data_IF_988718955591
#
_entry.id   IF_988718955591
#
_cell.length_a   1.000
_cell.length_b   1.000
_cell.length_c   1.000
_cell.angle_alpha   90.00
_cell.angle_beta   90.00
_cell.angle_gamma   90.00
#
_symmetry.space_group_name_H-M   'P 1'
#
loop_
_entity.id
_entity.type
_entity.pdbx_description
1 polymer ?
#
# COMPACT_ATOMS: atom_id res chain seq x y z
N UNK A 1 9.25 -20.20 1.46
CA UNK A 1 10.19 -19.10 0.90
C UNK A 1 9.00 -17.89 0.44
N UNK A 2 9.55 -16.77 0.49
CA UNK A 2 9.10 -15.73 0.49
C UNK A 2 9.34 -14.99 -0.97
N UNK A 3 8.68 -15.05 -1.68
CA UNK A 3 8.54 -14.76 -3.08
C UNK A 3 8.31 -13.04 -2.48
N UNK A 4 9.31 -12.65 -2.95
CA UNK A 4 9.41 -11.04 -3.39
C UNK A 4 8.76 -9.83 -3.93
N UNK A 5 8.09 -10.55 -4.65
CA UNK A 5 6.89 -9.75 -6.02
C UNK A 5 5.54 -10.83 -5.94
N UNK A 6 5.25 -11.19 -5.28
CA UNK A 6 3.71 -11.82 -5.24
C UNK A 6 2.79 -10.38 -4.78
N UNK A 7 2.25 -10.13 -5.47
CA UNK A 7 1.19 -9.04 -5.15
C UNK A 7 0.12 -9.83 -4.40
N UNK A 8 -0.11 -11.11 -4.53
CA UNK A 8 -1.11 -11.63 -4.46
C UNK A 8 -1.11 -13.57 -3.97
N UNK A 9 -1.43 -13.92 -2.99
CA UNK A 9 -1.15 -14.70 -2.22
C UNK A 9 -2.37 -16.09 -2.38
N UNK A 10 -3.19 -17.17 -3.29
CA UNK A 10 -3.97 -17.93 -3.47
C UNK A 10 -3.60 -19.07 -2.54
N UNK A 11 -4.78 -19.09 -1.83
CA UNK A 11 -4.91 -20.06 -0.17
C UNK A 11 -5.90 -20.91 -0.85
N UNK A 12 -5.92 -21.99 -0.57
CA UNK A 12 -6.47 -23.34 -1.03
C UNK A 12 -6.38 -24.14 0.15
N UNK A 13 -7.86 -24.14 0.87
CA UNK A 13 -8.19 -25.56 1.47
C UNK A 13 -8.38 -26.67 0.72
N UNK A 14 -8.50 -27.63 1.07
CA UNK A 14 -8.89 -29.41 0.47
C UNK A 14 -9.29 -29.72 1.70
N UNK A 15 -10.66 -30.43 1.86
CA UNK A 15 -10.94 -30.78 3.27
C UNK A 15 -11.28 -32.59 2.45
N UNK A 16 -10.62 -33.74 2.55
CA UNK A 16 -11.37 -35.25 2.46
C UNK A 16 -11.38 -35.84 3.54
N UNK A 17 -12.76 -36.30 3.13
CA UNK A 17 -13.70 -37.29 3.87
C UNK A 17 -14.41 -38.70 3.39
N UNK A 18 -14.08 -39.81 3.77
CA UNK A 18 -13.69 -40.81 2.76
C UNK A 18 -15.91 -41.56 2.64
N UNK A 19 -16.16 -40.55 3.73
CA UNK A 19 -17.84 -40.41 3.40
C UNK A 19 -18.63 -39.56 3.13
N UNK A 20 -17.81 -38.26 2.48
CA UNK A 20 -18.57 -37.07 1.99
C UNK A 20 -19.62 -37.77 1.08
N UNK A 21 -20.51 -37.20 0.68
CA UNK A 21 -21.41 -37.99 -0.72
C UNK A 21 -21.50 -36.36 -1.88
N UNK A 22 -20.56 -35.42 -1.20
CA UNK A 22 -20.85 -34.33 -2.42
C UNK A 22 -19.63 -33.71 -2.16
N UNK A 23 -18.28 -34.22 -3.13
CA UNK A 23 -17.14 -34.03 -3.05
C UNK A 23 -16.23 -32.07 -3.78
N UNK A 24 -17.87 -31.66 -3.93
CA UNK A 24 -18.02 -30.19 -4.95
C UNK A 24 -17.79 -29.31 -4.22
N UNK A 25 -18.06 -29.35 -2.79
CA UNK A 25 -17.92 -28.05 -2.19
C UNK A 25 -17.05 -28.46 -0.67
N UNK A 26 -15.83 -29.08 -1.14
CA UNK A 26 -14.48 -29.56 -0.32
C UNK A 26 -13.66 -28.50 -0.64
N UNK A 27 -13.29 -28.17 -1.44
CA UNK A 27 -12.65 -26.47 -1.87
C UNK A 27 -13.12 -26.13 -1.62
N UNK A 28 -11.99 -24.57 -0.50
CA UNK A 28 -12.19 -23.57 -1.08
C UNK A 28 -10.99 -22.80 -1.31
N UNK A 29 -11.22 -21.91 -2.04
CA UNK A 29 -10.01 -20.44 -2.64
C UNK A 29 -10.69 -19.25 -2.24
N UNK A 30 -9.08 -18.65 -1.62
CA UNK A 30 -9.02 -17.28 -1.25
C UNK A 30 -8.17 -16.73 -1.91
N UNK A 31 -8.03 -15.28 -2.13
CA UNK A 31 -6.62 -14.89 -2.79
C UNK A 31 -6.38 -13.68 -1.42
N UNK A 32 -5.39 -13.85 -0.91
CA UNK A 32 -5.03 -12.54 -0.04
C UNK A 32 -3.64 -11.62 -0.69
N UNK A 33 -4.56 -10.47 -0.96
CA UNK A 33 -3.63 -9.76 -1.30
C UNK A 33 -2.62 -9.20 -0.51
N UNK A 34 -1.72 -9.45 -0.39
CA UNK A 34 -0.28 -8.95 -0.06
C UNK A 34 -0.39 -7.49 -0.25
N UNK A 35 -0.79 -6.01 0.44
CA UNK A 35 -0.55 -5.02 0.69
C UNK A 35 0.90 -5.02 0.67
N UNK A 36 0.75 -3.91 -0.84
CA UNK A 36 2.86 -3.50 -0.30
C UNK A 36 2.71 -2.75 0.93
N UNK A 37 3.66 -3.33 2.00
CA UNK A 37 3.81 -2.51 3.36
C UNK A 37 4.61 -1.02 2.50
N UNK A 38 3.63 -0.25 2.19
CA UNK A 38 3.78 1.35 1.47
C UNK A 38 4.96 1.98 2.99
N UNK A 39 5.76 1.34 3.34
CA UNK A 39 6.51 1.73 4.55
C UNK A 39 7.54 1.76 3.62
N UNK A 40 8.67 3.28 3.76
CA UNK A 40 9.88 3.20 3.26
C UNK A 40 11.01 2.64 3.62
N UNK A 41 11.30 1.85 2.48
CA UNK A 41 12.85 1.16 2.32
C UNK A 41 13.92 2.16 2.52
N UNK A 42 14.94 1.27 3.17
CA UNK A 42 16.12 1.99 3.62
C UNK A 42 16.99 1.88 1.71
N UNK A 43 17.45 3.18 1.40
CA UNK A 43 18.75 3.03 0.11
C UNK A 43 19.63 2.92 -0.03
N UNK A 44 20.33 2.43 -1.40
CA UNK A 44 22.03 2.50 -1.24
C UNK A 44 22.42 1.91 -0.45
N UNK A 45 21.76 0.27 -0.02
CA UNK A 45 22.48 -0.56 0.88
C UNK A 45 23.91 -1.09 -0.19
N UNK A 46 25.03 -0.73 0.61
CA UNK A 46 26.12 -1.36 0.16
C UNK A 46 26.97 -2.19 0.72
N UNK A 47 27.60 -3.53 0.65
CA UNK A 47 28.08 -3.68 1.27
C UNK A 47 30.10 -4.37 0.43
N UNK A 48 31.03 -3.84 1.68
CA UNK A 48 32.41 -3.83 1.03
C UNK A 48 32.65 -5.34 2.52
N UNK A 49 33.98 -5.86 1.39
CA UNK A 49 34.48 -7.01 2.23
C UNK A 49 36.18 -6.56 2.50
N UNK A 50 36.64 -6.39 3.73
CA UNK A 50 37.68 -6.62 4.15
C UNK A 50 38.22 -8.26 5.09
N UNK A 51 39.22 -8.55 4.30
CA UNK A 51 39.55 -9.61 4.60
C UNK A 51 38.09 -10.70 5.15
N UNK A 52 38.13 -11.37 6.34
CA UNK A 52 37.11 -11.98 6.70
C UNK A 52 35.30 -10.61 7.41
N UNK A 53 35.76 -9.12 7.12
CA UNK A 53 34.62 -8.58 8.03
C UNK A 53 34.01 -7.74 6.82
N UNK A 54 32.85 -8.34 6.68
CA UNK A 54 31.85 -7.18 5.92
C UNK A 54 31.40 -5.78 6.24
N UNK A 55 31.66 -4.87 5.86
CA UNK A 55 30.81 -3.48 6.20
C UNK A 55 29.60 -3.41 5.37
N UNK A 56 28.42 -3.10 6.21
CA UNK A 56 27.88 -2.46 5.16
C UNK A 56 26.95 -1.31 5.66
N UNK A 57 26.57 -0.74 4.45
CA UNK A 57 26.65 1.12 4.53
C UNK A 57 25.76 1.15 3.65
N UNK A 58 24.72 1.81 4.65
CA UNK A 58 22.97 2.55 3.56
C UNK A 58 22.21 4.02 3.77
N UNK A 59 22.10 3.88 3.64
CA UNK A 59 21.20 5.51 3.42
C UNK A 59 19.50 5.74 3.92
N UNK A 60 19.11 6.50 4.76
CA UNK A 60 17.24 6.48 5.49
C UNK A 60 16.91 6.39 4.13
N UNK A 61 15.63 5.69 4.57
CA UNK A 61 14.37 5.87 3.67
C UNK A 61 14.15 7.46 3.37
N UNK A 62 13.44 7.54 2.03
CA UNK A 62 13.07 8.94 1.81
C UNK A 62 11.34 9.13 2.66
N UNK A 63 11.57 9.97 3.40
CA UNK A 63 10.30 10.17 4.32
C UNK A 63 10.08 11.27 3.73
N UNK A 64 9.98 12.34 2.68
CA UNK A 64 9.32 13.27 1.74
C UNK A 64 8.19 13.07 2.03
N UNK A 65 6.82 13.53 2.61
CA UNK A 65 5.44 13.49 2.22
C UNK A 65 4.79 13.39 0.51
N UNK A 66 3.96 12.11 0.44
CA UNK A 66 3.91 11.80 -1.00
C UNK A 66 2.35 12.10 -1.06
N UNK A 67 2.32 12.99 -2.47
CA UNK A 67 0.61 12.84 -2.89
C UNK A 67 -0.06 11.54 -3.58
N UNK A 68 -0.86 11.19 -3.21
CA UNK A 68 -1.36 9.64 -3.57
C UNK A 68 -2.73 9.85 -3.80
N UNK A 69 -3.56 9.44 -4.80
CA UNK A 69 -4.91 9.15 -5.06
C UNK A 69 -5.42 8.07 -4.90
N UNK A 70 -6.37 7.94 -4.24
CA UNK A 70 -7.15 6.79 -4.23
C UNK A 70 -8.31 6.57 -4.60
N UNK A 71 -8.36 5.89 -5.32
CA UNK A 71 -9.27 5.26 -6.89
C UNK A 71 -10.30 3.97 -6.23
N UNK A 72 -9.89 3.27 -5.10
CA UNK A 72 -10.27 1.84 -4.69
C UNK A 72 -10.40 0.81 -5.45
N UNK A 73 -9.67 0.92 -6.17
CA UNK A 73 -9.24 -0.62 -7.40
C UNK A 73 -8.74 -1.64 -6.67
N UNK A 74 -8.17 -0.93 -5.50
CA UNK A 74 -7.58 -2.33 -5.27
C UNK A 74 -7.85 -3.15 -3.68
N UNK A 75 -8.76 -2.35 -3.40
CA UNK A 75 -9.75 -2.98 -2.44
C UNK A 75 -10.78 -4.23 -3.11
N UNK A 76 -11.38 -4.95 -2.56
CA UNK A 76 -12.33 -6.24 -3.01
C UNK A 76 -13.54 -5.99 -2.99
N UNK A 77 -14.15 -5.91 -3.59
CA UNK A 77 -15.65 -5.70 -4.22
C UNK A 77 -16.64 -6.13 -3.60
N UNK A 78 -17.72 -4.90 -2.60
CA UNK A 78 -18.45 -4.97 -1.68
C UNK A 78 -17.92 -5.36 -0.53
N UNK A 79 -16.56 -4.86 0.15
CA UNK A 79 -15.83 -4.42 1.25
C UNK A 79 -16.19 -3.36 1.68
N UNK A 80 -16.59 -3.52 3.22
CA UNK A 80 -17.13 -2.23 4.23
C UNK A 80 -15.91 -1.97 5.26
N UNK A 81 -14.78 -2.39 4.95
CA UNK A 81 -13.83 -1.91 5.62
C UNK A 81 -12.42 -1.83 4.10
N UNK A 82 -12.15 -0.73 4.33
CA UNK A 82 -10.96 -0.91 3.35
C UNK A 82 -9.47 0.19 3.62
N UNK A 83 -8.49 -0.42 3.72
CA UNK A 83 -7.05 0.20 4.08
C UNK A 83 -6.71 0.77 5.12
N UNK A 84 -6.48 2.08 5.71
CA UNK A 84 -6.17 2.96 6.58
C UNK A 84 -7.50 3.98 6.92
N UNK A 85 -8.46 3.86 5.86
CA UNK A 85 -9.37 4.44 6.12
C UNK A 85 -10.40 4.56 7.25
N UNK A 86 -11.00 5.40 8.02
CA UNK A 86 -11.65 4.75 8.59
C UNK A 86 -13.36 5.33 8.68
N UNK A 87 -14.28 4.30 8.68
CA UNK A 87 -15.30 4.97 8.55
C UNK A 87 -16.40 4.11 9.42
N UNK A 88 -17.40 5.52 9.86
CA UNK A 88 -18.40 5.52 10.75
C UNK A 88 -19.65 5.70 10.63
N UNK A 89 -20.42 4.38 10.57
CA UNK A 89 -21.80 5.09 10.60
C UNK A 89 -22.51 4.97 11.93
N UNK A 90 -22.72 6.33 11.93
CA UNK A 90 -22.95 7.33 13.43
C UNK A 90 -24.27 6.92 14.19
N UNK A 91 -25.51 7.09 13.00
CA UNK A 91 -26.87 6.38 13.23
C UNK A 91 -27.19 5.20 13.05
N UNK A 92 -26.21 4.26 13.30
CA UNK A 92 -26.55 2.61 13.13
C UNK A 92 -27.76 2.32 12.06
N UNK A 93 -27.81 2.87 10.99
CA UNK A 93 -28.68 3.25 9.85
C UNK A 93 -28.26 1.54 8.92
N UNK A 94 -29.31 0.98 8.87
CA UNK A 94 -29.48 -0.30 7.70
C UNK A 94 -29.07 0.17 6.16
N UNK A 95 -28.46 -0.41 5.50
CA UNK A 95 -27.95 0.22 4.02
C UNK A 95 -29.23 -0.28 2.89
N UNK A 96 -29.81 0.66 2.15
CA UNK A 96 -30.96 0.74 1.61
C UNK A 96 -30.81 -0.74 0.61
N UNK A 97 -31.76 -1.33 -0.54
CA UNK A 97 -31.60 -1.94 -1.73
C UNK A 97 -31.86 -1.03 -2.68
N UNK A 98 -31.53 -1.40 -3.58
CA UNK A 98 -31.85 -0.38 -5.05
C UNK A 98 -33.29 -1.43 -5.77
N UNK A 99 -33.65 -1.45 -7.01
CA UNK A 99 -34.51 -1.84 -7.50
C UNK A 99 -34.48 -3.55 -7.36
N UNK A 100 -35.73 -3.55 -7.43
CA UNK A 100 -36.16 -5.27 -7.16
C UNK A 100 -35.70 -6.08 -7.02
N UNK A 101 -34.64 -5.99 -8.44
CA UNK A 101 -33.84 -6.93 -9.02
C UNK A 101 -32.13 -6.77 -9.22
N UNK A 102 -31.93 -5.80 -8.47
CA UNK A 102 -30.41 -5.41 -8.23
C UNK A 102 -30.31 -5.48 -6.89
N UNK A 103 -29.34 -6.91 -6.34
CA UNK A 103 -29.16 -7.28 -5.19
C UNK A 103 -27.95 -6.80 -4.82
N UNK A 104 -26.96 -6.73 -4.17
CA UNK A 104 -25.90 -6.24 -3.74
C UNK A 104 -25.29 -7.36 -2.39
N UNK A 105 -24.13 -7.71 -2.31
CA UNK A 105 -24.01 -7.73 -0.88
C UNK A 105 -23.71 -6.97 -0.34
N UNK A 106 -24.06 -7.14 1.36
CA UNK A 106 -24.10 -6.64 2.21
C UNK A 106 -25.45 -5.44 2.41
N UNK A 107 -26.18 -5.81 1.53
CA UNK A 107 -27.90 -4.91 1.56
C UNK A 107 -28.12 -5.17 2.56
N UNK A 108 -29.07 -4.17 3.10
CA UNK A 108 -29.76 -4.79 4.31
C UNK A 108 -28.66 -4.44 5.92
N UNK A 109 -27.19 -4.28 5.98
CA UNK A 109 -26.97 -4.47 7.00
C UNK A 109 -25.72 -3.23 6.97
N UNK A 110 -25.73 -2.90 8.38
CA UNK A 110 -25.40 -1.56 8.87
C UNK A 110 -23.56 -1.56 8.73
N UNK A 111 -23.00 -0.30 7.87
CA UNK A 111 -21.45 -0.12 7.24
C UNK A 111 -21.95 1.53 6.91
N UNK A 112 -20.54 2.48 7.51
CA UNK A 112 -20.93 3.62 6.79
C UNK A 112 -20.47 3.63 5.00
N UNK A 113 -19.77 2.80 4.45
CA UNK A 113 -19.22 2.87 2.95
C UNK A 113 -18.51 1.85 2.93
N UNK A 114 -19.23 1.53 1.42
CA UNK A 114 -18.35 -0.17 1.06
C UNK A 114 -17.94 -0.16 -0.13
N UNK A 115 -17.05 -0.78 -1.03
CA UNK A 115 -16.68 -0.21 -2.03
C UNK A 115 -18.04 -1.48 -3.04
N UNK A 116 -18.46 -0.48 -3.83
CA UNK A 116 -19.10 -0.70 -5.14
C UNK A 116 -18.68 -0.71 -6.36
N UNK A 117 -19.16 -2.04 -6.90
CA UNK A 117 -18.30 -2.29 -8.28
C UNK A 117 -19.70 -2.64 -9.25
N UNK A 118 -20.34 -1.92 -10.02
CA UNK A 118 -21.08 -2.29 -10.57
C UNK A 118 -21.01 -3.46 -11.75
N UNK A 119 -20.09 -3.64 -12.27
CA UNK A 119 -19.60 -4.97 -13.03
C UNK A 119 -19.63 -6.13 -12.83
N UNK A 120 -19.59 -6.28 -11.39
CA UNK A 120 -20.14 -7.78 -10.79
C UNK A 120 -21.16 -8.26 -10.58
N UNK A 121 -21.93 -7.27 -10.49
CA UNK A 121 -23.86 -7.04 -10.47
C UNK A 121 -24.43 -8.25 -11.54
N UNK A 122 -23.54 -8.56 -12.57
CA UNK A 122 -24.56 -9.13 -13.64
C UNK A 122 -24.00 -8.30 -15.29
N UNK A 123 -23.82 -9.35 -15.92
CA UNK A 123 -23.15 -8.89 -17.50
C UNK A 123 -23.63 -7.90 -18.14
N UNK A 124 -24.39 -6.86 -17.55
CA UNK A 124 -24.76 -5.36 -17.94
C UNK A 124 -25.66 -4.57 -17.09
N UNK A 125 -25.08 -4.73 -15.79
CA UNK A 125 -25.53 -4.00 -15.20
C UNK A 125 -24.82 -2.32 -15.31
N UNK A 126 -23.98 -2.10 -15.32
CA UNK A 126 -22.96 -0.83 -15.62
C UNK A 126 -23.58 -0.11 -16.90
N UNK A 127 -23.29 -1.02 -18.07
CA UNK A 127 -23.68 -0.49 -19.31
C UNK A 127 -25.55 -0.26 -19.56
N UNK A 128 -26.64 -0.90 -18.80
CA UNK A 128 -27.89 -0.40 -18.76
C UNK A 128 -28.00 0.66 -17.82
N UNK A 129 -27.31 1.00 -16.93
CA UNK A 129 -27.11 1.98 -15.60
C UNK A 129 -26.49 2.57 -15.27
N UNK A 130 -25.91 3.64 -16.67
CA UNK A 130 -24.60 4.41 -17.01
C UNK A 130 -24.47 5.42 -15.39
N UNK A 131 -25.53 5.69 -14.64
CA UNK A 131 -25.31 6.55 -13.52
C UNK A 131 -24.77 5.65 -12.22
N UNK A 132 -24.42 4.12 -12.36
CA UNK A 132 -23.56 3.52 -11.27
C UNK A 132 -22.34 3.23 -11.83
N UNK A 133 -21.69 4.08 -13.07
CA UNK A 133 -20.56 3.85 -13.13
C UNK A 133 -19.87 4.38 -12.12
N UNK A 134 -18.04 4.04 -11.83
CA UNK A 134 -17.10 5.12 -11.35
C UNK A 134 -16.77 6.03 -12.28
N UNK A 135 -16.40 7.23 -11.59
CA UNK A 135 -15.46 8.16 -11.72
C UNK A 135 -14.55 7.31 -12.81
N UNK A 136 -13.51 6.70 -12.53
CA UNK A 136 -12.28 5.57 -12.82
C UNK A 136 -12.24 4.43 -12.69
N UNK A 137 -11.52 3.75 -13.38
CA UNK A 137 -11.58 2.06 -12.97
C UNK A 137 -12.63 1.48 -13.31
N UNK A 138 -13.04 0.60 -12.14
CA UNK A 138 -14.19 -0.51 -12.01
C UNK A 138 -14.95 -0.21 -10.87
N UNK A 139 -14.74 0.21 -9.88
CA UNK A 139 -15.50 0.40 -8.14
C UNK A 139 -15.04 1.99 -7.86
N UNK A 140 -15.52 1.91 -6.67
CA UNK A 140 -15.82 3.71 -6.20
C UNK A 140 -16.31 3.30 -4.82
N UNK A 141 -15.98 4.24 -3.63
CA UNK A 141 -16.40 4.22 -2.08
C UNK A 141 -17.57 4.73 -2.65
N UNK A 142 -18.89 4.37 -1.82
CA UNK A 142 -20.94 4.21 -2.05
C UNK A 142 -20.95 4.08 -0.93
N UNK A 143 -22.29 4.45 -0.21
CA UNK A 143 -22.96 4.21 0.60
C UNK A 143 -24.90 4.99 -0.01
N UNK A 144 -25.66 3.80 0.11
CA UNK A 144 -26.71 4.02 0.36
C UNK A 144 -27.63 5.09 0.90
N UNK A 145 -28.98 5.05 0.75
CA UNK A 145 -29.57 5.40 1.81
C UNK A 145 -29.45 4.45 2.88
N UNK A 146 -30.39 4.93 3.77
CA UNK A 146 -30.77 3.79 4.81
C UNK A 146 -31.87 3.99 5.38
N UNK A 147 -32.42 2.91 6.25
CA UNK A 147 -33.45 2.61 6.63
C UNK A 147 -33.16 2.00 8.38
N UNK A 148 -34.47 2.25 9.17
CA UNK A 148 -34.12 2.36 10.38
C UNK A 148 -34.34 0.38 10.36
N UNK A 149 -34.10 0.37 12.02
CA UNK A 149 -34.17 -0.85 13.02
C UNK A 149 -34.84 -1.86 12.38
N UNK A 150 -36.57 -1.75 11.15
CA UNK A 150 -37.77 -2.63 11.36
C UNK A 150 -37.23 -2.57 9.42
N UNK A 151 -36.54 -1.85 8.93
CA UNK A 151 -36.25 -1.98 7.34
C UNK A 151 -37.38 -0.72 6.65
N UNK A 152 -38.05 -0.33 7.23
CA UNK A 152 -39.87 0.55 6.74
C UNK A 152 -39.42 1.84 6.24
N UNK A 153 -38.64 1.70 7.32
CA UNK A 153 -38.41 3.97 7.52
C UNK A 153 -37.18 4.62 6.82
N UNK A 154 -37.16 5.37 6.10
CA UNK A 154 -36.11 6.20 5.66
C UNK A 154 -35.26 6.67 7.13
N UNK A 155 -34.05 6.60 7.12
CA UNK A 155 -33.80 8.04 8.50
C UNK A 155 -32.48 8.68 7.84
N UNK A 156 -32.68 9.83 8.38
CA UNK A 156 -31.09 10.42 7.65
C UNK A 156 -30.01 10.13 8.11
N UNK A 157 -29.29 10.71 6.97
CA UNK A 157 -27.72 9.18 6.95
C UNK A 157 -26.60 10.37 7.86
N UNK A 158 -25.78 9.55 8.27
CA UNK A 158 -24.67 10.34 9.33
C UNK A 158 -23.56 9.18 9.13
N UNK A 159 -23.16 9.41 7.76
CA UNK A 159 -21.81 8.18 7.54
C UNK A 159 -20.60 8.85 7.58
N UNK A 160 -19.49 8.48 7.70
CA UNK A 160 -18.36 9.55 7.76
C UNK A 160 -17.45 8.73 7.26
N UNK A 161 -16.62 8.86 6.22
CA UNK A 161 -15.03 8.93 5.30
C UNK A 161 -14.43 9.43 5.86
N UNK A 162 -13.29 8.75 6.72
CA UNK A 162 -11.78 9.70 7.49
C UNK A 162 -10.88 9.58 6.59
N UNK A 163 -10.35 9.77 6.36
CA UNK A 163 -8.74 9.45 5.71
C UNK A 163 -8.17 8.82 6.84
N UNK A 164 -7.21 8.39 5.90
CA UNK A 164 -5.64 7.94 6.64
C UNK A 164 -4.96 9.30 6.85
N UNK A 165 -3.74 9.43 8.02
CA UNK A 165 -3.34 10.09 8.27
C UNK A 165 -2.36 11.10 7.24
N UNK A 166 -2.45 12.89 7.68
CA UNK A 166 -1.87 13.77 6.45
C UNK A 166 -1.19 14.07 6.91
N UNK A 167 0.36 14.19 5.91
CA UNK A 167 1.06 15.09 6.07
C UNK A 167 1.78 16.17 6.73
N UNK A 168 0.57 16.56 7.76
CA UNK A 168 0.63 18.06 8.69
C UNK A 168 0.75 18.70 7.58
N UNK A 169 1.42 18.94 6.75
CA UNK A 169 1.34 20.28 5.80
C UNK A 169 0.72 20.67 5.23
N UNK A 170 -0.07 22.18 5.16
CA UNK A 170 -0.69 22.82 4.27
C UNK A 170 -1.11 22.18 2.99
N UNK A 171 -2.29 21.39 2.24
CA UNK A 171 -2.40 20.98 0.77
C UNK A 171 -3.80 21.26 0.76
N UNK A 172 -3.71 20.76 -0.65
CA UNK A 172 -5.30 21.10 -1.51
C UNK A 172 -5.26 19.32 -1.90
N UNK A 173 -6.36 19.04 -1.28
CA UNK A 173 -7.16 17.99 -1.10
C UNK A 173 -8.33 18.01 -2.50
N UNK A 174 -8.60 17.31 -3.34
CA UNK A 174 -9.66 16.95 -4.39
C UNK A 174 -10.05 15.18 -4.57
N UNK A 175 -11.64 15.32 -4.77
CA UNK A 175 -11.87 13.68 -4.75
C UNK A 175 -13.48 14.57 -5.88
N UNK A 176 -13.70 13.31 -6.28
CA UNK A 176 -15.16 13.22 -6.86
C UNK A 176 -16.54 12.70 -6.07
N UNK A 177 -17.29 13.66 -6.56
CA UNK A 177 -18.68 12.99 -5.65
C UNK A 177 -19.94 12.79 -6.74
N UNK A 178 -20.55 12.03 -6.60
CA UNK A 178 -21.67 11.10 -7.39
C UNK A 178 -22.63 11.12 -6.65
N UNK A 179 -23.78 11.84 -7.36
CA UNK A 179 -25.40 11.25 -6.41
C UNK A 179 -26.64 10.57 -8.01
N UNK A 180 -27.08 9.89 -7.43
CA UNK A 180 -27.64 9.14 -8.36
C UNK A 180 -29.26 10.19 -9.21
N UNK A 181 -29.18 9.47 -10.09
CA UNK A 181 -30.24 10.08 -11.29
C UNK A 181 -31.16 8.62 -11.92
N UNK A 182 -32.07 8.62 -11.24
CA UNK A 182 -32.62 7.42 -12.16
C UNK A 182 -34.44 8.13 -12.95
N UNK A 183 -34.47 8.05 -13.81
CA UNK A 183 -35.74 8.13 -14.25
C UNK A 183 -36.17 9.93 -15.03
N UNK A 184 -34.41 10.43 -14.56
CA UNK A 184 -34.56 11.91 -14.80
C UNK A 184 -35.05 12.42 -13.84
N UNK A 185 -35.12 11.91 -12.85
CA UNK A 185 -34.78 12.34 -11.38
C UNK A 185 -33.66 12.34 -10.38
N UNK A 186 -33.28 12.91 -10.13
CA UNK A 186 -31.95 13.64 -9.23
C UNK A 186 -32.43 13.46 -7.95
N UNK A 187 -31.72 12.37 -7.50
CA UNK A 187 -31.83 11.83 -5.46
C UNK A 187 -30.61 12.70 -4.91
N UNK A 188 -30.59 13.74 -4.05
CA UNK A 188 -30.23 14.79 -3.65
C UNK A 188 -29.31 14.39 -2.09
N UNK A 189 -27.93 13.92 -2.87
CA UNK A 189 -26.85 13.81 -1.35
C UNK A 189 -26.58 15.34 -0.95
N UNK A 190 -26.31 14.81 0.34
CA UNK A 190 -25.88 16.53 1.04
C UNK A 190 -24.99 15.53 1.90
N UNK A 191 -23.68 16.61 1.82
CA UNK A 191 -22.61 15.83 2.27
C UNK A 191 -21.81 17.11 3.26
N UNK A 192 -21.17 17.03 4.06
CA UNK A 192 -20.14 18.02 4.85
C UNK A 192 -18.61 17.67 4.48
N UNK A 193 -16.67 18.77 4.61
CA UNK A 193 -16.20 18.15 4.56
C UNK A 193 -15.51 19.49 5.59
N UNK A 194 -15.14 18.16 6.39
CA UNK A 194 -13.83 18.71 7.65
C UNK A 194 -12.92 18.52 8.03
N UNK A 195 -11.67 19.12 9.02
CA UNK A 195 -10.60 18.28 9.10
C UNK A 195 -10.04 18.76 10.61
N UNK A 196 -9.31 17.22 10.97
CA UNK A 196 -9.06 17.53 12.00
C UNK A 196 -7.72 17.43 12.30
N UNK A 197 -7.07 18.52 13.56
CA UNK A 197 -5.90 18.89 13.56
C UNK A 197 -5.17 17.74 15.31
N UNK A 198 -6.06 16.87 15.36
CA UNK A 198 -5.95 16.58 16.20
C UNK A 198 -5.99 14.64 15.98
N UNK A 199 -7.19 13.59 16.69
CA UNK A 199 -7.67 12.50 16.12
C UNK A 199 -8.13 12.31 14.92
N UNK A 200 -8.21 11.22 14.71
CA UNK A 200 -9.84 10.94 13.46
C UNK A 200 -11.12 10.23 14.90
N UNK A 201 -11.33 10.49 15.51
CA UNK A 201 -12.71 10.56 16.29
C UNK A 201 -13.49 11.54 15.90
N UNK A 202 -15.04 11.31 15.84
CA UNK A 202 -15.83 12.40 14.91
C UNK A 202 -15.98 13.78 16.06
N UNK A 203 -15.55 13.51 17.32
CA UNK A 203 -15.52 14.79 17.94
C UNK A 203 -14.37 15.52 17.92
N UNK A 204 -13.25 15.11 16.94
CA UNK A 204 -11.84 15.80 16.34
C UNK A 204 -12.09 16.87 15.77
N UNK A 205 -13.67 16.26 14.56
CA UNK A 205 -13.53 17.26 13.31
C UNK A 205 -14.38 18.54 13.74
N UNK A 206 -13.60 19.39 14.54
CA UNK A 206 -14.27 20.47 14.77
C UNK A 206 -14.20 21.83 13.61
N UNK A 207 -13.29 21.73 12.65
CA UNK A 207 -12.90 22.49 10.85
C UNK A 207 -13.47 22.45 10.04
N UNK A 208 -15.35 23.14 10.03
CA UNK A 208 -15.78 22.95 8.85
C UNK A 208 -14.85 23.28 7.33
N UNK A 209 -14.68 22.86 6.34
CA UNK A 209 -14.54 23.21 5.36
C UNK A 209 -15.44 23.79 4.20
N UNK A 210 -16.32 22.82 3.72
CA UNK A 210 -18.09 22.41 3.32
C UNK A 210 -18.80 22.09 3.97
N UNK A 211 -20.05 22.74 4.31
CA UNK A 211 -21.25 22.47 5.19
C UNK A 211 -22.40 22.54 4.07
N UNK A 212 -23.07 21.56 4.45
CA UNK A 212 -24.18 21.01 3.52
C UNK A 212 -23.88 21.00 2.36
N UNK A 213 -23.02 21.08 1.26
CA UNK A 213 -23.05 20.66 0.29
C UNK A 213 -24.00 19.34 -0.40
N UNK A 214 -24.05 19.82 -2.19
CA UNK A 214 -25.02 19.00 -2.42
C UNK A 214 -24.35 18.48 -3.57
N UNK A 215 -24.31 17.36 -4.09
CA UNK A 215 -24.09 16.49 -5.49
C UNK A 215 -25.72 16.35 -5.27
N UNK A 216 -25.86 16.99 -7.00
CA UNK A 216 -27.24 17.04 -7.58
C UNK A 216 -27.45 16.96 -9.12
N UNK A 217 -26.05 16.76 -10.09
CA UNK A 217 -26.01 16.64 -11.11
C UNK A 217 -26.44 15.19 -12.05
N UNK A 218 -26.09 14.27 -11.12
CA UNK A 218 -26.61 12.69 -11.81
C UNK A 218 -25.49 12.41 -12.09
N UNK A 219 -23.96 13.36 -12.57
CA UNK A 219 -22.82 12.86 -12.94
C UNK A 219 -21.86 13.40 -11.95
N UNK A 220 -20.24 12.71 -12.16
CA UNK A 220 -19.19 13.08 -10.93
C UNK A 220 -18.72 14.30 -11.46
N UNK A 221 -18.79 15.18 -10.25
CA UNK A 221 -18.43 16.35 -9.83
C UNK A 221 -17.29 16.23 -9.05
N UNK A 222 -16.38 17.11 -9.55
CA UNK A 222 -15.03 17.22 -8.88
C UNK A 222 -15.18 18.28 -7.83
N UNK A 223 -14.65 18.34 -6.09
CA UNK A 223 -14.40 18.85 -5.26
C UNK A 223 -13.21 18.93 -4.80
N UNK A 224 -12.66 20.51 -4.71
CA UNK A 224 -11.42 20.95 -4.59
C UNK A 224 -11.34 21.43 -3.08
N UNK A 225 -10.77 21.48 -2.15
CA UNK A 225 -10.35 21.96 -0.62
C UNK A 225 -9.22 22.34 -0.51
N UNK A 226 -8.79 23.15 0.30
CA UNK A 226 -7.53 23.26 1.00
C UNK A 226 -7.64 23.09 2.60
N UNK A 227 -6.62 22.75 2.88
CA UNK A 227 -6.72 21.98 4.64
C UNK A 227 -4.93 23.39 5.00
N UNK A 228 -4.99 23.93 5.81
CA UNK A 228 -3.55 24.56 7.07
C UNK A 228 -2.85 23.31 7.07
N UNK A 229 -1.95 24.22 7.61
CA UNK A 229 -0.57 23.26 8.14
C UNK A 229 -0.82 22.35 9.70
N UNK A 230 -0.80 21.46 9.80
CA UNK A 230 -1.18 21.16 11.34
C UNK A 230 -2.46 21.02 11.30
N UNK A 231 -3.05 20.22 9.80
CA UNK A 231 -3.99 19.41 9.17
C UNK A 231 -3.33 17.78 9.79
N UNK A 232 -4.03 16.56 10.31
CA UNK A 232 -3.67 15.84 10.51
C UNK A 232 -4.58 14.81 9.78
N UNK A 233 -6.06 15.05 9.77
CA UNK A 233 -6.71 14.23 8.86
C UNK A 233 -8.26 14.67 8.54
N UNK A 234 -9.00 14.87 7.49
CA UNK A 234 -10.40 14.82 6.73
C UNK A 234 -10.90 13.94 6.83
N UNK A 235 -12.29 14.70 6.33
CA UNK A 235 -13.53 13.39 6.54
C UNK A 235 -14.60 14.63 5.39
N UNK A 236 -15.08 13.47 4.78
CA UNK A 236 -16.35 13.43 4.35
C UNK A 236 -17.70 13.25 4.68
N UNK A 237 -18.81 13.51 5.27
CA UNK A 237 -19.50 13.37 5.99
C UNK A 237 -20.46 13.34 5.82
N UNK A 238 -21.44 12.37 4.74
CA UNK A 238 -22.76 12.15 4.42
C UNK A 238 -23.91 12.77 5.75
N UNK A 239 -25.04 13.64 5.33
CA UNK A 239 -25.84 13.77 5.83
C UNK A 239 -27.24 14.18 5.44
N UNK A 240 -27.43 13.34 4.26
CA UNK A 240 -28.23 12.93 3.61
C UNK A 240 -29.53 13.07 4.16
N UNK A 241 -30.37 14.12 4.17
CA UNK A 241 -31.86 13.66 4.71
C UNK A 241 -32.40 12.24 3.71
N UNK A 242 -33.98 12.10 4.38
CA UNK A 242 -34.52 10.58 4.24
C UNK A 242 -34.80 10.68 2.67
N UNK A 243 -34.72 11.86 1.56
CA UNK A 243 -34.69 11.73 0.08
C UNK A 243 -33.74 11.36 -0.51
N UNK A 244 -32.47 11.07 -0.06
CA UNK A 244 -31.15 10.21 -0.78
C UNK A 244 -31.57 8.83 -1.67
N UNK A 245 -30.52 8.84 -2.37
CA UNK A 245 -30.81 7.00 -3.15
C UNK A 245 -29.28 6.55 -2.53
N UNK A 246 -28.26 7.21 -3.01
CA UNK A 246 -26.88 6.95 -3.13
C UNK A 246 -25.81 8.11 -3.17
N UNK A 247 -24.72 8.20 -2.72
CA UNK A 247 -23.64 8.96 -2.53
C UNK A 247 -22.26 7.79 -2.80
N UNK A 248 -21.46 8.27 -3.85
CA UNK A 248 -20.54 8.17 -4.29
C UNK A 248 -19.49 9.14 -4.50
N UNK A 249 -18.12 8.39 -3.69
CA UNK A 249 -16.73 9.11 -3.75
C UNK A 249 -15.30 8.03 -4.36
N UNK A 250 -15.34 8.99 -5.60
CA UNK A 250 -13.91 8.47 -6.41
C UNK A 250 -12.64 9.08 -6.38
N UNK A 251 -11.79 8.49 -6.60
CA UNK A 251 -10.27 9.65 -6.97
C UNK A 251 -9.78 10.67 -6.16
N UNK A 252 -9.79 10.37 -4.82
CA UNK A 252 -9.37 10.53 -3.84
C UNK A 252 -7.73 11.17 -3.96
N UNK A 253 -7.27 12.88 -3.65
CA UNK A 253 -6.02 13.18 -3.96
C UNK A 253 -5.79 14.03 -3.01
N UNK A 254 -5.08 13.29 -2.22
CA UNK A 254 -4.07 14.21 -0.86
C UNK A 254 -2.54 13.73 -0.74
N UNK A 255 -2.26 14.42 0.31
CA UNK A 255 -0.69 14.38 0.84
C UNK A 255 -0.84 13.79 1.93
N UNK A 256 -0.63 12.13 1.91
CA UNK A 256 -0.26 11.42 3.27
C UNK A 256 0.78 11.53 4.20
N UNK A 257 1.20 11.32 5.24
CA UNK A 257 2.41 11.42 6.21
C UNK A 257 3.47 9.70 5.57
N UNK A 258 4.27 9.95 5.92
CA UNK A 258 5.31 8.80 5.19
C UNK A 258 6.27 8.84 6.75
N UNK A 259 5.46 7.53 6.96
CA UNK A 259 6.38 6.71 8.40
C UNK A 259 7.58 6.90 8.30
N UNK A 260 8.28 6.89 9.19
CA UNK A 260 9.60 7.34 9.69
C UNK A 260 10.10 6.26 11.13
N UNK A 261 11.14 5.01 10.41
CA UNK A 261 11.76 4.30 11.36
C UNK A 261 12.22 4.73 12.17
N UNK A 262 12.32 4.16 13.58
CA UNK A 262 13.14 4.11 14.88
C UNK A 262 14.43 3.46 14.64
N UNK A 263 14.18 2.05 14.06
CA UNK A 263 15.42 1.17 14.23
C UNK A 263 15.65 0.79 12.62
N UNK A 264 17.22 -0.10 12.42
CA UNK A 264 17.03 -0.77 11.35
C UNK A 264 17.87 -2.30 11.73
N UNK A 265 17.02 -3.12 10.96
CA UNK A 265 16.73 -4.36 11.01
C UNK A 265 17.91 -5.01 9.89
N UNK A 266 19.39 -5.62 10.81
CA UNK A 266 20.38 -6.20 9.50
C UNK A 266 20.40 -8.01 9.72
N UNK A 267 20.11 -8.55 8.99
CA UNK A 267 19.91 -10.03 8.07
C UNK A 267 21.01 -10.08 7.09
N UNK A 268 21.46 -11.47 7.95
CA UNK A 268 22.14 -12.56 7.01
C UNK A 268 21.75 -13.58 6.77
N UNK A 269 21.41 -14.18 5.77
CA UNK A 269 20.93 -14.93 5.36
C UNK A 269 19.56 -15.41 6.13
N UNK A 270 18.98 -14.00 5.82
CA UNK A 270 17.86 -14.55 6.35
C UNK A 270 17.35 -14.73 7.96
N UNK A 271 18.59 -14.41 8.53
CA UNK A 271 18.27 -14.51 9.80
C UNK A 271 18.73 -13.29 10.38
N UNK A 272 18.23 -12.23 11.22
CA UNK A 272 17.98 -10.70 12.11
C UNK A 272 19.63 -11.02 12.49
N UNK A 273 20.48 -10.56 12.29
CA UNK A 273 22.02 -10.72 13.54
C UNK A 273 22.28 -9.65 14.33
N UNK A 274 20.99 -8.22 14.01
CA UNK A 274 21.83 -6.51 14.64
C UNK A 274 20.64 -5.95 14.43
N UNK A 275 20.34 -5.07 15.13
CA UNK A 275 19.49 -4.05 15.41
C UNK A 275 20.18 -3.14 15.80
N UNK A 276 19.61 -1.18 14.95
CA UNK A 276 20.35 -0.45 15.53
C UNK A 276 19.69 0.77 14.97
N UNK A 277 19.45 1.53 16.36
CA UNK A 277 18.87 2.90 15.94
C UNK A 277 19.09 3.76 14.83
N UNK A 278 18.41 4.47 14.16
CA UNK A 278 18.16 4.92 12.62
C UNK A 278 19.31 6.30 12.70
N UNK A 279 19.80 6.55 13.76
CA UNK A 279 21.06 7.56 13.80
C UNK A 279 22.51 6.72 13.49
N UNK A 280 22.61 5.41 12.73
CA UNK A 280 23.41 4.51 12.70
C UNK A 280 23.12 4.19 11.81
N UNK A 281 23.85 4.18 10.81
CA UNK A 281 23.63 3.82 9.28
C UNK A 281 24.90 3.00 8.33
N UNK A 282 25.41 2.01 9.49
CA UNK A 282 26.56 0.88 8.97
C UNK A 282 26.46 -0.24 10.06
N UNK A 283 26.95 -0.94 9.83
CA UNK A 283 27.05 -2.65 10.26
C UNK A 283 27.98 -3.13 9.75
N UNK A 284 29.57 -3.76 10.97
CA UNK A 284 30.22 -4.46 10.43
C UNK A 284 30.06 -6.16 10.96
N UNK A 285 30.00 -7.25 10.42
CA UNK A 285 29.62 -8.48 10.33
C UNK A 285 31.25 -9.19 10.63
N UNK A 286 32.06 -9.41 12.16
CA UNK A 286 32.97 -9.93 11.74
C UNK A 286 32.79 -11.29 11.73
N UNK A 287 33.76 -11.94 10.59
CA UNK A 287 33.88 -13.10 10.36
C UNK A 287 33.02 -14.12 9.64
N UNK A 288 32.47 -12.83 8.61
CA UNK A 288 31.61 -12.99 7.44
C UNK A 288 31.39 -14.65 6.31
N UNK A 289 31.01 -14.85 5.86
CA UNK A 289 31.14 -16.10 5.15
C UNK A 289 31.70 -16.33 4.28
N UNK A 290 31.50 -16.95 3.00
CA UNK A 290 32.22 -16.58 1.30
C UNK A 290 30.65 -16.14 0.87
N UNK A 291 30.91 -15.28 0.22
CA UNK A 291 29.06 -15.19 -0.80
C UNK A 291 28.12 -15.12 0.46
N UNK A 292 28.11 -13.88 1.15
CA UNK A 292 27.40 -13.74 2.23
C UNK A 292 26.30 -12.48 1.24
N UNK A 293 24.54 -13.33 1.75
CA UNK A 293 23.70 -12.51 1.40
C UNK A 293 23.52 -11.20 2.56
N UNK A 294 23.24 -10.29 2.35
CA UNK A 294 22.86 -9.26 3.57
C UNK A 294 21.65 -8.69 3.03
N UNK A 295 20.38 -8.58 3.81
CA UNK A 295 19.82 -7.58 4.04
C UNK A 295 19.61 -6.65 5.13
N UNK A 296 18.99 -5.31 4.84
CA UNK A 296 18.40 -4.25 5.76
C UNK A 296 17.34 -3.72 5.68
N UNK A 297 16.51 -3.57 6.97
CA UNK A 297 14.79 -3.68 6.69
C UNK A 297 14.98 -2.10 7.55
N UNK A 298 14.05 -1.33 7.36
CA UNK A 298 13.89 -0.04 8.50
C UNK A 298 12.79 -0.21 9.46
N UNK A 299 12.72 -0.41 10.58
CA UNK A 299 11.94 -1.12 11.26
C UNK A 299 10.97 0.76 12.17
N UNK A 300 9.53 0.38 12.36
CA UNK A 300 8.77 1.55 12.87
C UNK A 300 7.90 1.47 13.72
N UNK A 301 7.33 2.68 14.40
CA UNK A 301 6.86 2.63 15.93
C UNK A 301 6.26 1.36 16.09
N UNK A 302 5.03 0.98 14.96
CA UNK A 302 4.18 0.30 15.51
C UNK A 302 4.55 -1.33 15.00
N UNK A 303 5.97 -1.32 15.05
CA UNK A 303 7.10 -2.70 15.12
C UNK A 303 6.99 -3.58 14.05
N UNK A 304 6.34 -3.07 12.97
CA UNK A 304 6.82 -3.09 11.43
C UNK A 304 7.85 -3.14 10.82
N UNK A 305 8.18 -3.75 9.74
CA UNK A 305 9.32 -3.59 8.89
C UNK A 305 9.01 -3.56 7.33
N UNK A 306 10.04 -2.57 7.32
CA UNK A 306 9.61 -2.33 5.64
C UNK A 306 10.17 -3.78 4.85
N UNK A 307 9.67 -3.50 3.08
CA UNK A 307 10.72 -4.59 2.38
C UNK A 307 12.18 -4.94 2.72
N UNK A 308 12.95 -5.81 2.74
CA UNK A 308 14.34 -6.14 2.94
C UNK A 308 14.75 -5.59 1.49
N UNK A 309 16.37 -4.37 1.84
CA UNK A 309 17.24 -4.10 0.72
C UNK A 309 18.26 -4.88 1.05
N UNK A 310 18.07 -5.67 0.02
CA UNK A 310 19.25 -6.98 0.18
C UNK A 310 20.57 -6.58 -1.36
N UNK A 311 21.76 -7.39 -0.33
CA UNK A 311 23.22 -6.99 -0.68
C UNK A 311 23.92 -8.15 -1.17
N UNK A 312 24.51 -8.89 -1.86
CA UNK A 312 24.96 -10.06 -2.07
C UNK A 312 26.71 -9.27 -2.13
N UNK A 313 27.74 -9.90 -0.95
CA UNK A 313 28.96 -9.50 -0.83
C UNK A 313 29.54 -11.02 -1.46
N UNK A 314 30.26 -10.99 -2.01
CA UNK A 314 31.24 -11.90 -2.62
C UNK A 314 32.44 -12.08 -1.76
N UNK A 315 33.20 -13.07 -1.49
CA UNK A 315 34.43 -13.45 -1.45
C UNK A 315 35.69 -12.50 -2.43
N UNK A 316 36.24 -11.29 -2.20
CA UNK A 316 36.74 -10.15 -2.12
C UNK A 316 37.69 -10.42 -3.65
N UNK A 317 37.23 -11.62 -4.23
CA UNK A 317 38.01 -11.08 -5.90
C UNK A 317 37.36 -11.09 -6.97
N UNK A 318 36.23 -11.27 -7.56
CA UNK A 318 35.69 -11.17 -8.21
C UNK A 318 35.25 -9.97 -8.71
N UNK A 319 35.25 -9.17 -7.94
CA UNK A 319 34.48 -7.15 -8.46
C UNK A 319 35.92 -6.54 -8.55
N UNK A 320 37.28 -6.90 -8.81
CA UNK A 320 38.25 -5.97 -9.09
C UNK A 320 38.70 -5.35 -10.83
N UNK A 321 37.70 -6.46 -11.29
CA UNK A 321 37.25 -6.09 -12.95
C UNK A 321 36.27 -5.74 -13.16
N UNK A 322 35.47 -4.67 -12.74
CA UNK A 322 34.13 -4.34 -12.91
C UNK A 322 33.72 -3.25 -14.05
N UNK A 323 35.09 -3.09 -14.50
CA UNK A 323 34.56 -1.69 -15.91
C UNK A 323 34.46 -2.30 -16.78
N UNK A 324 34.43 -3.67 -17.08
CA UNK A 324 34.48 -4.54 -18.37
C UNK A 324 35.73 -3.92 -19.34
N UNK A 325 36.49 -3.48 -18.54
CA UNK A 325 37.87 -3.16 -19.71
C UNK A 325 38.54 -4.93 -19.26
N UNK A 326 39.37 -5.55 -19.97
CA UNK A 326 40.43 -6.42 -19.93
C UNK A 326 41.40 -5.47 -19.24
N UNK A 327 42.24 -6.50 -18.93
CA UNK A 327 43.44 -6.27 -18.22
C UNK A 327 44.56 -7.50 -18.16
N UNK A 328 45.64 -7.06 -17.95
CA UNK A 328 46.65 -8.16 -17.70
C UNK A 328 46.90 -8.58 -16.39
N UNK A 329 47.34 -9.70 -16.40
CA UNK A 329 47.65 -9.84 -14.64
C UNK A 329 49.32 -10.77 -14.60
N UNK A 330 49.71 -10.30 -13.72
CA UNK A 330 51.36 -10.78 -13.60
C UNK A 330 51.12 -10.83 -12.05
N UNK A 331 52.43 -11.68 -11.75
CA UNK A 331 52.76 -12.62 -10.50
C UNK A 331 53.65 -11.52 -10.15
N UNK A 332 53.97 -11.28 -8.76
CA UNK A 332 54.49 -10.09 -7.87
C UNK A 332 55.77 -9.77 -8.62
N UNK A 333 56.71 -10.73 -9.41
CA UNK A 333 58.24 -10.81 -9.42
C UNK A 333 57.73 -10.55 -11.15
N UNK A 334 56.45 -9.90 -11.57
CA UNK A 334 56.14 -9.31 -12.95
C UNK A 334 55.91 -10.59 -13.99
N UNK A 335 55.50 -11.49 -13.86
CA UNK A 335 55.91 -12.76 -15.11
C UNK A 335 53.97 -12.31 -15.55
N UNK A 336 53.69 -12.55 -16.72
CA UNK A 336 52.43 -12.39 -16.74
C UNK A 336 52.17 -13.62 -17.16
N UNK A 337 50.44 -13.66 -16.52
CA UNK A 337 49.55 -14.81 -16.23
C UNK A 337 48.82 -14.88 -17.00
N UNK A 338 47.88 -13.95 -17.27
CA UNK A 338 46.65 -13.69 -18.36
C UNK A 338 47.15 -12.35 -18.31
N UNK A 339 46.81 -11.97 -20.42
CA UNK A 339 46.94 -11.18 -21.12
C UNK A 339 45.18 -10.63 -21.62
N UNK A 340 44.74 -10.05 -21.55
CA UNK A 340 43.63 -8.99 -21.73
C UNK A 340 42.23 -10.10 -21.27
N UNK A 341 42.08 -10.04 -19.86
CA UNK A 341 40.93 -10.93 -19.10
C UNK A 341 40.25 -10.13 -17.94
N UNK A 342 38.68 -10.63 -18.33
CA UNK A 342 37.72 -9.50 -17.83
C UNK A 342 37.53 -10.45 -16.29
N UNK A 343 38.41 -11.78 -16.37
CA UNK A 343 37.92 -12.26 -14.77
C UNK A 343 39.47 -13.02 -14.25
N UNK A 344 39.19 -13.05 -13.05
CA UNK A 344 40.32 -13.62 -11.94
C UNK A 344 40.47 -15.49 -11.91
N UNK A 345 38.68 -15.11 -12.47
CA UNK A 345 38.52 -17.26 -12.07
C UNK A 345 39.35 -17.84 -12.42
N UNK A 346 39.81 -19.08 -11.69
CA UNK A 346 41.20 -20.00 -12.02
C UNK A 346 42.26 -19.73 -12.36
N UNK A 347 42.77 -18.49 -11.60
CA UNK A 347 44.06 -18.46 -11.10
C UNK A 347 44.34 -19.43 -9.60
N UNK A 348 45.95 -19.76 -9.78
CA UNK A 348 46.56 -20.60 -8.65
C UNK A 348 46.30 -19.62 -7.42
N UNK A 349 46.24 -20.54 -6.16
CA UNK A 349 46.31 -18.93 -4.44
C UNK A 349 47.88 -18.71 -4.88
N UNK A 350 47.67 -17.23 -4.76
CA UNK A 350 48.96 -16.41 -4.72
C UNK A 350 48.91 -15.33 -4.69
N UNK A 351 49.44 -14.14 -5.01
CA UNK A 351 49.77 -12.62 -5.11
C UNK A 351 50.07 -12.56 -6.49
N UNK A 352 49.01 -11.41 -6.83
CA UNK A 352 49.22 -10.62 -8.25
C UNK A 352 49.23 -9.42 -8.33
N UNK A 353 49.78 -9.07 -9.53
CA UNK A 353 49.29 -7.59 -9.81
C UNK A 353 48.13 -7.44 -10.82
N UNK A 354 47.41 -6.84 -10.96
CA UNK A 354 45.99 -6.25 -12.28
C UNK A 354 45.66 -5.20 -11.93
N UNK A 355 46.42 -4.62 -12.97
CA UNK A 355 46.70 -3.10 -13.47
C UNK A 355 47.64 -2.71 -12.47
N UNK A 356 46.94 -1.92 -11.34
CA UNK A 356 47.98 -1.10 -10.38
C UNK A 356 47.63 -1.56 -8.95
N UNK A 357 47.33 -2.77 -9.03
CA UNK A 357 46.86 -3.17 -7.40
C UNK A 357 47.46 -4.61 -7.59
N UNK A 358 47.82 -4.87 -6.03
CA UNK A 358 48.04 -6.22 -5.76
C UNK A 358 47.04 -6.94 -4.99
N UNK A 359 46.63 -8.28 -5.66
CA UNK A 359 45.58 -9.23 -5.13
C UNK A 359 46.02 -10.46 -4.41
N UNK A 360 45.54 -11.01 -3.63
CA UNK A 360 45.53 -12.37 -3.12
C UNK A 360 44.36 -12.74 -3.44
N UNK A 361 44.91 -13.96 -4.22
CA UNK A 361 43.72 -15.50 -4.65
C UNK A 361 44.14 -16.03 -3.49
N UNK A 362 43.03 -16.51 -2.78
CA UNK A 362 42.94 -17.91 -1.68
C UNK A 362 42.96 -18.85 -2.55
#
# INVERSE_FOLDING_TARGET
AIIADAKEMKVMAEVEYDKDLDNTDNKAETTIRLEDSEKPTIQNLRGTREQSNVSLEWEAPNTAPQTVTEDFERYDAWSTEFGDWTLIDANGGYSGGFFDDLWYPNQFTQFAYIIFNPFVLGENVATLNPWLKPFSGQQYASVPYELDETGQSYINSDNWIISPKLSGQAQTISFYVHNMTVNNVAYIENYDVLYSSAGNDITDFTNIVLKNRQAVSGEWEKVTINVPAGTTYFAIHQTTPQTGLMFGIDDVTYTKETPTPIYYGIYKAGTLINKVPVTVRHCVDVNAGANTQYAVTAIYADGTESAPVEVNVPTGIENVITDGKPVDVYTVDGKLVRRHTTTLRGLRKGVYVVGNKKILIE
#
